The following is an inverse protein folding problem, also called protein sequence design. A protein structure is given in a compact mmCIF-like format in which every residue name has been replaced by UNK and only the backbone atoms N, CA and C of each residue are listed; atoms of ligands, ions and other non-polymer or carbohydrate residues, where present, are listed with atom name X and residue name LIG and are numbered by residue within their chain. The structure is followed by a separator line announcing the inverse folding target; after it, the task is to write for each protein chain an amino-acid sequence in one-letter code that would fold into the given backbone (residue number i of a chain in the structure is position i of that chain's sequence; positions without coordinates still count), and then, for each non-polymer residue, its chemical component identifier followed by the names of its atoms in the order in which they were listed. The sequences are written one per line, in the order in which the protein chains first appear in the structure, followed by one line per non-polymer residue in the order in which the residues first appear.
data_IF_826682789609
#
_entry.id   IF_826682789609
#
_cell.length_a   1.000
_cell.length_b   1.000
_cell.length_c   1.000
_cell.angle_alpha   90.00
_cell.angle_beta   90.00
_cell.angle_gamma   90.00
#
_symmetry.space_group_name_H-M   'P 1'
#
loop_
_entity.id
_entity.type
_entity.pdbx_description
1 polymer ?
#
# COMPACT_ATOMS: atom_id res chain seq x y z
N UNK A 1 6.25 12.25 6.28
CA UNK A 1 5.78 13.02 6.69
C UNK A 1 4.70 13.36 5.39
N UNK A 2 4.90 13.03 4.24
CA UNK A 2 3.94 13.39 3.27
C UNK A 2 2.63 11.92 3.51
N UNK A 3 3.21 10.74 3.09
CA UNK A 3 2.52 9.62 3.37
C UNK A 3 1.85 9.31 4.55
N UNK A 4 2.04 10.02 5.81
CA UNK A 4 1.51 9.41 7.04
C UNK A 4 0.59 10.77 7.37
N UNK A 5 0.71 11.59 6.86
CA UNK A 5 -0.42 12.89 6.76
C UNK A 5 -1.63 12.43 6.02
N UNK A 6 -1.23 12.06 5.15
CA UNK A 6 -2.08 11.38 3.81
C UNK A 6 -3.00 10.38 4.25
N UNK A 7 -2.22 8.98 5.34
CA UNK A 7 -3.25 8.02 5.54
C UNK A 7 -3.94 8.78 6.88
N UNK A 8 -3.72 10.05 7.46
CA UNK A 8 -4.48 10.64 8.09
C UNK A 8 -5.58 11.22 7.54
N UNK A 9 -5.46 12.06 6.61
CA UNK A 9 -6.40 12.79 5.91
C UNK A 9 -7.74 11.39 5.63
N UNK A 10 -7.05 10.53 4.96
CA UNK A 10 -8.10 9.24 4.24
C UNK A 10 -8.85 8.54 5.68
N UNK A 11 -7.78 8.48 6.68
CA UNK A 11 -9.00 8.29 7.44
C UNK A 11 -9.79 8.68 8.89
N UNK A 12 -9.56 10.06 8.69
CA UNK A 12 -10.18 10.85 9.43
C UNK A 12 -11.12 11.76 8.32
N UNK A 13 -10.87 12.48 7.63
CA UNK A 13 -11.63 13.31 6.48
C UNK A 13 -12.56 12.95 5.37
N UNK A 14 -11.45 11.92 4.80
CA UNK A 14 -12.14 10.84 3.26
C UNK A 14 -13.42 10.17 3.89
N UNK A 15 -12.91 9.15 5.02
CA UNK A 15 -14.03 8.67 5.82
C UNK A 15 -15.32 9.06 6.63
N UNK A 16 -14.89 10.40 7.34
CA UNK A 16 -16.24 11.38 7.12
C UNK A 16 -17.05 11.57 6.41
N UNK A 17 -16.38 12.20 5.02
CA UNK A 17 -16.79 12.47 3.79
C UNK A 17 -17.76 10.98 3.01
N UNK A 18 -17.00 10.06 3.32
CA UNK A 18 -17.87 8.72 2.66
C UNK A 18 -18.83 8.10 3.70
N UNK A 19 -19.39 8.84 4.80
CA UNK A 19 -19.98 8.50 5.89
C UNK A 19 -22.09 9.60 5.42
N UNK A 20 -21.21 10.63 4.90
CA UNK A 20 -21.82 11.90 4.62
C UNK A 20 -22.69 10.96 3.25
N UNK A 21 -21.88 10.75 2.66
CA UNK A 21 -22.24 10.23 0.94
C UNK A 21 -23.19 9.28 0.47
N UNK A 22 -22.76 8.30 2.17
CA UNK A 22 -23.47 7.08 2.42
C UNK A 22 -24.94 7.02 2.74
N UNK A 23 -24.99 8.27 3.53
CA UNK A 23 -26.21 8.56 4.20
C UNK A 23 -27.15 9.24 3.59
N UNK A 24 -26.93 9.95 2.22
CA UNK A 24 -27.49 10.37 1.12
C UNK A 24 -27.36 11.99 1.94
N UNK A 25 -27.03 12.17 2.72
CA UNK A 25 -26.79 13.87 2.46
C UNK A 25 -26.84 14.51 1.53
N UNK A 26 -27.80 15.08 1.00
CA UNK A 26 -27.72 15.89 -0.50
C UNK A 26 -26.89 17.25 0.31
N UNK A 27 -26.06 17.87 0.77
CA UNK A 27 -25.62 18.87 0.69
C UNK A 27 -24.73 19.11 0.24
N UNK A 28 -24.79 20.18 0.05
CA UNK A 28 -23.35 20.72 -0.24
C UNK A 28 -22.35 21.73 -0.29
N UNK A 29 -20.66 21.36 -0.23
CA UNK A 29 -20.56 21.99 0.57
C UNK A 29 -19.92 23.61 -0.18
N UNK A 30 -19.48 24.23 0.64
CA UNK A 30 -18.83 26.41 0.52
C UNK A 30 -18.54 26.44 -0.84
N UNK A 31 -18.18 25.36 -1.74
CA UNK A 31 -17.51 25.48 -2.97
C UNK A 31 -18.41 24.94 -3.91
N UNK A 32 -19.66 24.58 -3.26
CA UNK A 32 -21.41 24.00 -3.92
C UNK A 32 -20.86 22.74 -4.83
N UNK A 33 -20.09 22.09 -4.00
CA UNK A 33 -20.04 20.35 -4.34
C UNK A 33 -20.65 19.80 -3.69
N UNK A 34 -21.27 18.41 -4.41
CA UNK A 34 -22.23 17.51 -3.57
C UNK A 34 -20.95 16.63 -2.79
N UNK A 35 -21.01 15.62 -1.83
CA UNK A 35 -19.80 15.07 -1.73
C UNK A 35 -19.40 13.77 -2.23
N UNK A 36 -20.32 13.23 -3.34
CA UNK A 36 -19.42 12.63 -4.65
C UNK A 36 -18.86 12.93 -5.33
N UNK A 37 -18.91 14.29 -5.54
CA UNK A 37 -18.13 15.45 -6.71
C UNK A 37 -16.62 16.06 -5.72
N UNK A 38 -16.54 15.97 -4.17
CA UNK A 38 -15.47 15.89 -3.74
C UNK A 38 -14.43 14.73 -3.37
N UNK A 39 -15.80 13.56 -3.34
CA UNK A 39 -14.35 12.39 -3.66
C UNK A 39 -13.98 12.05 -4.68
N UNK A 40 -14.43 12.17 -6.22
CA UNK A 40 -13.89 12.24 -7.16
C UNK A 40 -12.68 13.30 -7.28
N UNK A 41 -12.68 14.25 -7.16
CA UNK A 41 -11.55 15.44 -7.09
C UNK A 41 -10.73 14.76 -6.15
N UNK A 42 -10.81 14.80 -4.92
CA UNK A 42 -9.76 14.07 -3.97
C UNK A 42 -9.36 12.79 -4.40
N UNK A 43 -9.75 11.97 -5.10
CA UNK A 43 -9.49 10.97 -5.98
C UNK A 43 -8.47 10.71 -7.26
N UNK A 44 -8.81 12.10 -7.89
CA UNK A 44 -7.91 12.57 -8.81
C UNK A 44 -6.78 13.03 -8.58
N UNK A 45 -6.53 13.57 -7.24
CA UNK A 45 -5.95 14.82 -6.68
C UNK A 45 -4.55 14.34 -6.26
N UNK A 46 -5.41 13.28 -5.21
CA UNK A 46 -4.18 12.30 -4.85
C UNK A 46 -3.78 11.33 -5.44
N UNK A 47 -4.47 10.75 -6.84
CA UNK A 47 -3.61 9.84 -7.74
C UNK A 47 -2.41 10.13 -8.42
N UNK A 48 -3.01 11.39 -9.05
CA UNK A 48 -1.45 12.61 -9.26
C UNK A 48 -0.20 12.56 -8.44
N UNK A 49 -0.97 13.23 -6.95
CA UNK A 49 0.33 13.33 -5.68
C UNK A 49 1.11 11.88 -5.92
N UNK A 50 0.49 10.71 -5.75
CA UNK A 50 1.37 9.38 -5.38
C UNK A 50 2.18 8.86 -6.37
N UNK A 51 1.46 9.56 -8.24
CA UNK A 51 2.47 9.46 -9.21
C UNK A 51 3.87 9.96 -9.14
N UNK A 52 3.44 11.32 -8.85
CA UNK A 52 4.75 12.18 -8.39
C UNK A 52 5.58 11.66 -7.79
N UNK A 53 5.28 11.28 -6.11
CA UNK A 53 6.13 10.93 -5.40
C UNK A 53 6.93 9.39 -5.80
N UNK A 54 6.44 8.96 -6.79
CA UNK A 54 6.92 7.55 -7.13
C UNK A 54 7.75 8.02 -8.44
N UNK A 55 7.50 8.98 -9.21
CA UNK A 55 8.23 9.64 -10.02
C UNK A 55 9.76 10.37 -9.33
N UNK A 56 9.71 10.95 -8.37
CA UNK A 56 10.67 11.78 -7.75
C UNK A 56 11.40 11.04 -7.13
N UNK A 57 10.98 10.02 -5.92
CA UNK A 57 11.93 8.88 -5.64
C UNK A 57 12.42 7.77 -7.00
N UNK A 58 12.09 7.15 -7.57
CA UNK A 58 12.84 6.93 -8.61
C UNK A 58 13.61 7.32 -9.98
N UNK A 59 13.34 8.70 -10.02
CA UNK A 59 13.95 9.44 -10.86
C UNK A 59 14.81 9.88 -10.06
N UNK A 60 15.04 10.98 -8.91
CA UNK A 60 16.14 11.79 -8.56
C UNK A 60 16.17 11.30 -7.42
N UNK A 61 15.69 10.43 -6.20
CA UNK A 61 16.34 9.87 -5.01
C UNK A 61 17.25 8.91 -5.16
N UNK A 62 16.83 7.70 -6.21
CA UNK A 62 17.39 6.82 -6.03
C UNK A 62 18.56 6.98 -6.59
N UNK A 63 18.46 7.47 -7.93
CA UNK A 63 20.00 7.47 -8.64
C UNK A 63 20.86 8.75 -7.63
N UNK A 64 20.71 9.37 -6.80
CA UNK A 64 21.35 10.58 -6.06
C UNK A 64 21.93 9.24 -4.90
N UNK A 65 21.14 8.59 -4.50
CA UNK A 65 21.78 7.43 -3.44
C UNK A 65 22.53 7.42 -3.82
N UNK A 66 22.04 5.82 -5.26
CA UNK A 66 23.44 5.23 -5.96
C UNK A 66 24.87 5.96 -6.25
N UNK A 67 24.30 6.70 -6.55
CA UNK A 67 25.81 8.08 -6.67
C UNK A 67 26.51 7.98 -5.22
N UNK A 68 26.06 8.02 -4.12
CA UNK A 68 26.90 8.19 -3.03
C UNK A 68 26.90 6.67 -1.77
N UNK A 69 26.79 5.70 -2.50
CA UNK A 69 26.72 4.27 -2.59
C UNK A 69 26.23 3.45 -2.27
N UNK A 70 24.83 4.32 -2.13
CA UNK A 70 23.28 3.31 -1.30
C UNK A 70 22.47 3.02 -2.20
N UNK A 71 22.23 2.02 -2.55
CA UNK A 71 21.22 1.48 -3.21
C UNK A 71 20.52 0.50 -2.93
N UNK A 72 19.43 0.42 -3.78
CA UNK A 72 18.05 -0.14 -3.19
C UNK A 72 17.99 -1.65 -3.76
N UNK A 73 18.13 -2.52 -3.80
CA UNK A 73 18.67 -3.79 -4.24
C UNK A 73 17.15 -4.77 -4.67
N UNK A 74 17.29 -5.81 -5.85
CA UNK A 74 16.30 -6.22 -6.02
C UNK A 74 16.45 -7.57 -6.00
N UNK A 75 15.58 -8.66 -5.80
CA UNK A 75 15.68 -10.15 -5.33
C UNK A 75 16.95 -10.38 -7.13
N UNK A 76 16.29 -9.89 -8.29
CA UNK A 76 16.86 -10.18 -9.35
C UNK A 76 18.68 -9.84 -9.22
N UNK A 77 19.24 -9.28 -8.69
CA UNK A 77 20.60 -8.12 -8.26
C UNK A 77 20.91 -8.50 -7.43
N UNK A 78 21.10 -9.47 -6.53
CA UNK A 78 22.12 -10.07 -4.93
C UNK A 78 22.59 -11.09 -6.01
N UNK A 79 23.71 -11.26 -5.13
CA UNK A 79 24.84 -12.17 -5.26
C UNK A 79 24.11 -13.38 -4.39
N UNK A 80 25.04 -15.23 -4.09
CA UNK A 80 24.74 -15.85 -3.39
C UNK A 80 24.62 -15.78 -1.80
N UNK A 81 26.08 -15.16 -1.34
CA UNK A 81 26.24 -14.82 -0.13
C UNK A 81 24.96 -13.55 0.38
N UNK A 82 24.43 -13.06 -0.42
CA UNK A 82 23.58 -12.24 0.04
C UNK A 82 22.53 -12.56 0.35
N UNK A 83 21.84 -13.61 -0.49
CA UNK A 83 20.71 -14.29 -0.83
C UNK A 83 20.53 -15.38 0.71
N UNK A 84 22.00 -15.83 1.34
CA UNK A 84 22.34 -16.86 2.15
C UNK A 84 21.75 -16.03 3.57
N UNK A 85 22.31 -14.62 3.52
CA UNK A 85 21.71 -13.92 4.52
C UNK A 85 20.53 -13.79 4.41
N UNK A 86 19.80 -12.70 3.62
CA UNK A 86 18.67 -12.57 3.44
C UNK A 86 17.84 -14.17 3.69
N UNK A 87 17.76 -15.16 3.33
CA UNK A 87 17.02 -16.52 3.64
C UNK A 87 17.23 -16.74 5.13
N UNK A 88 18.62 -16.48 5.87
CA UNK A 88 18.36 -16.67 7.43
C UNK A 88 17.45 -16.05 8.44
N UNK A 89 17.54 -14.43 7.74
CA UNK A 89 16.70 -13.72 8.24
C UNK A 89 15.15 -14.03 8.23
N UNK A 90 15.20 -14.34 7.44
CA UNK A 90 13.62 -15.14 6.80
C UNK A 90 12.99 -16.14 7.71
N UNK A 91 13.92 -17.51 7.89
CA UNK A 91 13.87 -18.30 8.72
C UNK A 91 13.36 -18.19 10.32
N UNK A 92 14.77 -17.21 10.56
CA UNK A 92 14.89 -16.95 11.91
C UNK A 92 13.80 -15.79 12.82
N UNK A 93 13.74 -15.24 11.92
CA UNK A 93 12.91 -13.21 11.90
C UNK A 93 11.64 -13.23 11.76
N UNK A 94 11.47 -13.93 10.44
CA UNK A 94 10.31 -13.56 9.28
C UNK A 94 9.62 -14.36 10.04
N UNK A 95 9.95 -16.04 9.60
CA UNK A 95 8.53 -16.89 9.43
C UNK A 95 8.01 -16.70 10.99
N UNK A 96 8.72 -16.83 11.77
CA UNK A 96 7.72 -17.06 13.33
C UNK A 96 6.61 -16.20 13.65
N UNK A 97 7.06 -14.97 12.88
CA UNK A 97 5.77 -13.90 12.70
C UNK A 97 4.81 -13.89 11.81
N UNK A 98 5.02 -14.71 11.06
CA UNK A 98 4.13 -14.89 9.68
C UNK A 98 3.00 -15.50 9.89
N UNK A 99 1.55 -14.87 9.76
CA UNK A 99 0.21 -15.70 9.91
C UNK A 99 -0.50 -15.93 8.88
N UNK A 100 -0.34 -17.15 8.34
CA UNK A 100 -0.63 -17.58 6.68
C UNK A 100 -2.53 -17.36 6.86
N UNK A 101 -3.31 -16.73 6.18
CA UNK A 101 -4.48 -17.07 6.43
C UNK A 101 -5.26 -17.15 5.19
N UNK A 102 -5.75 -18.29 5.04
CA UNK A 102 -6.32 -19.32 3.91
C UNK A 102 -7.95 -18.37 3.56
N UNK A 103 -7.81 -17.95 2.07
CA UNK A 103 -9.23 -17.19 1.81
C UNK A 103 -9.90 -18.20 0.89
N UNK A 104 -10.74 -18.07 0.50
CA UNK A 104 -11.57 -19.40 -0.26
C UNK A 104 -12.97 -18.97 -0.34
N UNK A 105 -13.51 -19.53 -1.52
CA UNK A 105 -15.11 -19.36 -1.70
C UNK A 105 -15.41 -19.86 -0.45
N UNK A 106 -15.91 -20.71 0.56
CA UNK A 106 -16.20 -21.17 1.56
C UNK A 106 -15.96 -20.73 3.20
N UNK A 107 -14.95 -19.72 3.01
CA UNK A 107 -13.78 -18.79 3.89
C UNK A 107 -14.14 -17.21 3.92
N UNK A 108 -14.82 -16.67 4.87
CA UNK A 108 -14.65 -15.33 4.52
C UNK A 108 -13.43 -14.36 4.61
N UNK A 109 -12.96 -13.13 4.23
CA UNK A 109 -12.21 -12.74 4.41
C UNK A 109 -11.48 -12.29 5.99
N UNK A 110 -10.61 -13.11 6.09
CA UNK A 110 -10.09 -12.18 7.60
C UNK A 110 -9.93 -11.08 7.38
N UNK A 111 -10.56 -10.24 8.96
CA UNK A 111 -10.37 -9.12 8.87
C UNK A 111 -8.99 -8.40 9.02
N UNK A 112 -8.54 -6.80 7.97
CA UNK A 112 -7.04 -6.56 8.04
C UNK A 112 -7.02 -5.50 8.90
N UNK A 113 -5.95 -5.69 9.29
CA UNK A 113 -5.41 -4.90 10.60
C UNK A 113 -5.26 -3.31 9.75
N UNK A 114 -5.54 -2.24 10.03
CA UNK A 114 -5.48 -0.44 9.41
C UNK A 114 -4.15 -0.45 9.79
N UNK A 115 -3.42 0.26 8.34
CA UNK A 115 -2.16 0.42 8.71
C UNK A 115 -0.90 -0.70 8.44
N UNK A 116 -1.71 -2.23 8.27
CA UNK A 116 -0.80 -2.98 8.00
C UNK A 116 -0.23 -3.56 6.71
N UNK A 117 0.58 -3.69 6.20
CA UNK A 117 0.94 -4.32 5.14
C UNK A 117 0.70 -5.83 5.34
N UNK A 118 -0.33 -6.69 4.00
CA UNK A 118 -1.03 -8.16 4.10
C UNK A 118 -0.78 -8.23 2.89
N UNK A 119 0.45 -9.50 2.63
CA UNK A 119 0.77 -10.12 1.44
C UNK A 119 -0.13 -11.02 1.12
N UNK A 120 -1.25 -10.29 -0.41
CA UNK A 120 -2.10 -11.66 -1.03
C UNK A 120 -1.30 -12.47 -1.91
N UNK A 121 -1.06 -14.08 -1.63
CA UNK A 121 -0.80 -15.19 -2.41
C UNK A 121 -1.77 -15.80 -2.87
N UNK A 122 -1.63 -15.92 -4.36
CA UNK A 122 -2.70 -17.14 -4.96
C UNK A 122 -1.56 -18.38 -5.65
N UNK A 123 -2.73 -19.14 -5.02
CA UNK A 123 -1.90 -20.60 -5.04
C UNK A 123 -2.32 -21.15 -6.17
N UNK A 124 -1.56 -21.69 -7.07
CA UNK A 124 -2.11 -22.51 -8.38
C UNK A 124 -1.56 -23.96 -8.11
N UNK A 125 -2.21 -24.98 -8.24
CA UNK A 125 -1.67 -26.23 -8.74
C UNK A 125 -1.25 -26.80 -9.21
N UNK A 126 0.11 -27.14 -9.17
CA UNK A 126 0.96 -27.61 -10.46
C UNK A 126 0.04 -29.21 -11.01
N UNK A 127 0.07 -29.23 -12.08
CA UNK A 127 -0.39 -30.60 -12.57
C UNK A 127 0.49 -31.85 -11.96
N UNK A 128 1.38 -31.92 -11.24
CA UNK A 128 2.54 -32.60 -10.34
C UNK A 128 2.37 -32.86 -9.62
N UNK A 129 1.57 -32.42 -8.27
CA UNK A 129 1.42 -32.86 -7.12
C UNK A 129 -0.13 -32.96 -6.55
#
# INVERSE_FOLDING_TARGET
ITASNLDEFFMVRVGGLQLVHREGHGGRDIAGLTSAEQLGLIHERVSRMITQQYVHFGEELEPQLAAAGIRRVSHGSIDPSQEAVLSQIVDDEIYSVLTPMAVGADVDCPLLPGGSLCISVRLENSPDG
#
